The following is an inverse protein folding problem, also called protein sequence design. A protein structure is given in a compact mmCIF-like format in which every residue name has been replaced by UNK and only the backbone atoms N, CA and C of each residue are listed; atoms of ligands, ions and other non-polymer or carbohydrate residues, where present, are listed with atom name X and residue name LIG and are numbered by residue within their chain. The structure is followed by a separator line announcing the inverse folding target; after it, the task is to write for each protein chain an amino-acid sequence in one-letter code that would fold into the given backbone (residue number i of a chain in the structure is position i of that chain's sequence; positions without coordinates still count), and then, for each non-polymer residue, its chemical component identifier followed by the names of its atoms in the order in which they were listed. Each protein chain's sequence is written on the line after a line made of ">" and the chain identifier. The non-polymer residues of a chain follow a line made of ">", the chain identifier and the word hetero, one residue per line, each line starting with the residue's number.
data_IF_373834617713
#
_entry.id   IF_373834617713
#
_cell.length_a   1.000
_cell.length_b   1.000
_cell.length_c   1.000
_cell.angle_alpha   90.00
_cell.angle_beta   90.00
_cell.angle_gamma   90.00
#
_symmetry.space_group_name_H-M   'P 1'
#
loop_
_entity.id
_entity.type
_entity.pdbx_description
1 polymer ?
#
# COMPACT_ATOMS: atom_id res chain seq x y z
N UNK A 1 22.39 17.92 -8.18
CA UNK A 1 21.13 18.16 -8.15
C UNK A 1 19.49 16.98 -8.34
N UNK A 2 20.35 15.86 -8.15
CA UNK A 2 19.13 14.70 -8.97
C UNK A 2 19.22 13.34 -8.02
N UNK A 3 20.48 13.09 -6.73
CA UNK A 3 20.62 11.90 -6.38
C UNK A 3 19.95 11.64 -5.22
N UNK A 4 19.81 12.64 -4.54
CA UNK A 4 19.45 12.60 -2.99
C UNK A 4 17.81 11.86 -2.52
N UNK A 5 16.89 12.38 -3.29
CA UNK A 5 15.47 11.89 -3.21
C UNK A 5 15.31 10.33 -3.80
N UNK A 6 16.32 9.69 -4.81
CA UNK A 6 16.31 8.54 -5.27
C UNK A 6 17.02 7.37 -3.77
N UNK A 7 17.77 8.03 -3.21
CA UNK A 7 18.56 6.90 -1.51
C UNK A 7 17.33 6.76 -1.22
N UNK A 8 16.56 7.31 -0.48
CA UNK A 8 15.36 6.93 0.76
C UNK A 8 14.35 5.74 0.59
N UNK A 9 14.64 4.90 1.28
CA UNK A 9 13.82 3.21 1.01
C UNK A 9 12.67 3.58 0.96
N UNK A 10 11.68 4.95 1.74
CA UNK A 10 10.33 5.25 1.65
C UNK A 10 9.93 5.27 0.31
N UNK A 11 10.54 6.25 -0.74
CA UNK A 11 10.71 6.65 -2.03
C UNK A 11 10.52 5.68 -2.66
N UNK A 12 10.84 3.91 -2.85
CA UNK A 12 10.73 3.10 -3.15
C UNK A 12 9.64 2.17 -2.86
N UNK A 13 9.00 2.19 -1.92
CA UNK A 13 7.68 2.00 -1.66
C UNK A 13 6.34 2.64 -2.21
N UNK A 14 6.40 3.98 -2.02
CA UNK A 14 5.84 4.78 -2.52
C UNK A 14 5.26 4.70 -4.13
N UNK A 15 6.88 4.70 -4.87
CA UNK A 15 6.47 4.65 -7.00
C UNK A 15 6.00 3.12 -6.76
N UNK A 16 6.34 1.99 -5.85
CA UNK A 16 5.34 0.91 -6.07
C UNK A 16 3.82 0.95 -5.51
N UNK A 17 3.18 1.28 -4.49
CA UNK A 17 1.76 2.03 -4.26
C UNK A 17 1.55 2.80 -5.64
N UNK A 18 1.78 4.12 -5.66
CA UNK A 18 1.13 4.55 -7.00
C UNK A 18 1.33 3.88 -8.32
N UNK A 19 2.37 2.56 -8.55
CA UNK A 19 2.45 1.99 -9.45
C UNK A 19 1.20 0.72 -9.66
N UNK A 20 0.58 0.08 -8.72
CA UNK A 20 -0.52 -0.69 -8.26
C UNK A 20 -1.54 0.20 -8.24
N UNK A 21 -2.02 1.35 -7.32
CA UNK A 21 -2.66 2.04 -7.39
C UNK A 21 -3.15 2.21 -9.43
N UNK A 22 -2.44 3.08 -10.15
CA UNK A 22 -2.72 3.24 -11.54
C UNK A 22 -3.27 1.46 -12.01
N UNK A 23 -2.74 0.69 -11.98
CA UNK A 23 -2.95 -0.99 -12.42
C UNK A 23 -4.32 -0.63 -12.06
N UNK A 24 -4.26 -0.67 -10.66
CA UNK A 24 -6.01 -1.52 -9.99
C UNK A 24 -7.02 -0.30 -10.89
N UNK A 25 -6.55 1.31 -10.81
CA UNK A 25 -7.84 2.39 -11.38
C UNK A 25 -7.66 1.97 -13.00
N UNK A 26 -6.52 1.93 -13.91
CA UNK A 26 -6.79 1.47 -15.12
C UNK A 26 -7.76 0.13 -15.58
N UNK A 27 -7.17 -0.88 -14.60
CA UNK A 27 -7.88 -2.01 -14.93
C UNK A 27 -9.42 -1.92 -14.37
N UNK A 28 -9.68 -1.56 -13.31
CA UNK A 28 -11.18 -1.31 -12.86
C UNK A 28 -12.20 -0.54 -13.53
N UNK A 29 -11.52 0.57 -14.35
CA UNK A 29 -11.66 1.15 -15.05
C UNK A 29 -12.50 0.88 -16.37
N UNK A 30 -11.33 -0.03 -16.83
CA UNK A 30 -11.76 -0.43 -18.35
C UNK A 30 -13.09 -1.80 -18.19
N UNK A 31 -12.87 -2.66 -17.00
CA UNK A 31 -13.62 -3.65 -16.78
C UNK A 31 -15.27 -2.60 -16.04
N UNK A 32 -15.49 -1.76 -16.02
CA UNK A 32 -16.27 -0.63 -15.57
C UNK A 32 -17.16 -0.17 -17.00
N UNK A 33 -16.48 1.01 -17.74
CA UNK A 33 -17.02 1.37 -18.90
C UNK A 33 -16.69 0.80 -19.84
N UNK A 34 -16.39 -1.05 -19.79
CA UNK A 34 -17.13 -1.66 -21.40
C UNK A 34 -18.78 -1.88 -20.81
N UNK A 35 -19.00 -2.65 -19.87
CA UNK A 35 -20.58 -2.62 -19.80
C UNK A 35 -20.84 -1.58 -19.68
N UNK A 36 -20.88 -0.96 -19.07
CA UNK A 36 -21.41 0.80 -18.80
C UNK A 36 -22.35 1.53 -19.90
N UNK A 37 -20.66 1.35 -20.72
CA UNK A 37 -20.59 2.84 -22.20
C UNK A 37 -20.99 1.55 -23.29
N UNK A 38 -20.47 0.47 -23.61
CA UNK A 38 -20.72 -0.11 -24.66
C UNK A 38 -21.36 -1.34 -24.95
N UNK A 39 -22.12 -1.91 -23.09
CA UNK A 39 -22.66 -2.98 -23.13
C UNK A 39 -22.46 -4.22 -23.64
N UNK A 40 -21.48 -4.30 -23.15
CA UNK A 40 -20.11 -5.37 -24.21
C UNK A 40 -19.70 -5.92 -22.52
N UNK A 41 -19.73 -7.26 -21.68
CA UNK A 41 -19.16 -7.37 -20.61
C UNK A 41 -18.65 -8.75 -20.98
N UNK A 42 -16.93 -8.54 -21.28
CA UNK A 42 -15.92 -9.73 -21.28
C UNK A 42 -15.92 -10.68 -20.31
N UNK A 43 -16.52 -10.10 -19.24
CA UNK A 43 -16.29 -10.80 -17.49
C UNK A 43 -17.78 -11.84 -17.92
N UNK A 44 -18.72 -11.72 -18.33
CA UNK A 44 -19.58 -12.18 -18.51
C UNK A 44 -19.76 -13.89 -19.46
N UNK A 45 -19.15 -13.20 -20.87
CA UNK A 45 -19.18 -14.00 -21.94
C UNK A 45 -17.96 -15.03 -22.41
N UNK A 46 -16.62 -14.59 -21.18
CA UNK A 46 -15.29 -15.83 -20.95
C UNK A 46 -14.88 -15.97 -19.25
N UNK A 47 -14.99 -17.48 -18.96
CA UNK A 47 -14.33 -17.73 -17.55
C UNK A 47 -13.64 -17.09 -17.50
N UNK A 48 -12.50 -17.13 -18.68
CA UNK A 48 -10.69 -16.64 -18.05
C UNK A 48 -10.58 -15.55 -18.00
N UNK A 49 -11.61 -14.19 -18.65
CA UNK A 49 -11.57 -12.97 -18.02
C UNK A 49 -11.93 -12.69 -16.77
N UNK A 50 -13.03 -13.56 -16.51
CA UNK A 50 -14.03 -13.29 -15.02
C UNK A 50 -12.75 -13.89 -13.84
N UNK A 51 -11.89 -14.49 -14.13
CA UNK A 51 -10.71 -15.14 -13.63
C UNK A 51 -9.72 -14.16 -13.21
N UNK A 52 -9.64 -13.66 -14.52
CA UNK A 52 -8.71 -12.86 -14.11
C UNK A 52 -8.37 -11.25 -13.55
N UNK A 53 -9.84 -11.11 -13.93
CA UNK A 53 -10.35 -9.90 -13.37
C UNK A 53 -10.51 -9.86 -11.55
N UNK A 54 -11.29 -10.84 -11.11
CA UNK A 54 -10.77 -11.27 -9.79
C UNK A 54 -9.73 -11.28 -9.01
N UNK A 55 -8.66 -12.02 -9.99
CA UNK A 55 -7.34 -12.38 -9.32
C UNK A 55 -6.64 -11.06 -9.64
N UNK A 56 -6.66 -10.34 -10.53
CA UNK A 56 -5.95 -9.03 -10.91
C UNK A 56 -6.50 -7.93 -9.85
N UNK A 57 -7.58 -7.84 -9.66
CA UNK A 57 -8.22 -7.05 -8.22
C UNK A 57 -8.03 -6.89 -6.95
N UNK A 58 -7.71 -8.80 -6.78
CA UNK A 58 -7.64 -9.39 -5.27
C UNK A 58 -6.22 -8.53 -4.96
N UNK A 59 -4.77 -9.46 -6.07
CA UNK A 59 -4.09 -8.94 -5.63
C UNK A 59 -3.25 -7.56 -6.00
N UNK A 60 -3.87 -6.34 -6.37
CA UNK A 60 -3.85 -5.27 -6.81
C UNK A 60 -4.17 -4.66 -5.19
N UNK A 61 -5.10 -4.87 -4.59
CA UNK A 61 -5.76 -4.63 -3.24
C UNK A 61 -4.67 -4.78 -2.48
N UNK A 62 -4.77 -5.97 -2.23
CA UNK A 62 -3.42 -6.55 -1.22
C UNK A 62 -2.08 -6.27 -1.21
N UNK A 63 -1.75 -5.82 -2.18
CA UNK A 63 -0.02 -5.09 -2.86
C UNK A 63 -0.39 -3.60 -2.29
N UNK A 64 -1.27 -3.10 -2.50
CA UNK A 64 -1.12 -1.94 -1.99
C UNK A 64 -1.19 -1.66 -0.55
N UNK A 65 -2.37 -1.92 0.09
CA UNK A 65 -2.19 -2.13 1.51
C UNK A 65 -0.99 -2.79 1.85
N UNK A 66 -0.12 -3.81 1.74
CA UNK A 66 1.19 -4.31 2.42
C UNK A 66 2.34 -3.08 1.96
N UNK A 67 1.72 -2.91 0.40
CA UNK A 67 3.05 -1.51 0.57
C UNK A 67 2.97 -0.31 1.52
N UNK A 68 1.84 0.14 1.81
CA UNK A 68 1.74 1.01 2.68
C UNK A 68 1.76 0.86 4.26
N UNK A 69 1.69 -0.57 4.16
CA UNK A 69 2.26 -0.92 5.80
C UNK A 69 3.94 -1.14 5.90
N UNK A 70 4.24 -1.59 5.04
CA UNK A 70 5.73 -1.29 4.79
C UNK A 70 6.55 -0.18 4.62
N UNK A 71 5.75 0.73 4.09
CA UNK A 71 5.92 2.19 4.16
C UNK A 71 6.00 3.05 5.67
N UNK A 72 5.32 2.48 6.42
CA UNK A 72 4.63 3.11 7.78
C UNK A 72 6.09 2.10 8.86
N UNK A 73 6.28 1.13 8.84
CA UNK A 73 7.20 0.36 9.77
C UNK A 73 8.58 1.20 9.05
N UNK A 74 8.48 1.30 7.53
CA UNK A 74 10.03 1.93 7.44
C UNK A 74 10.08 3.11 8.20
N UNK A 75 9.24 4.13 7.96
CA UNK A 75 9.17 5.02 8.54
C UNK A 75 9.39 5.12 10.23
N UNK A 76 8.63 4.58 10.65
CA UNK A 76 8.52 4.47 12.23
C UNK A 76 10.60 3.67 12.73
N UNK A 77 10.62 2.97 11.70
CA UNK A 77 12.05 2.80 12.26
C UNK A 77 13.48 3.83 11.61
N UNK A 78 12.98 4.36 10.73
CA UNK A 78 14.05 5.68 10.99
C UNK A 78 13.45 7.11 11.84
N UNK A 79 12.55 7.05 12.26
CA UNK A 79 11.95 8.06 13.29
C UNK A 79 12.55 7.52 14.21
N UNK A 80 12.79 6.33 14.83
CA UNK A 80 13.28 5.48 16.22
C UNK A 80 14.56 6.46 16.67
N UNK A 81 14.55 6.66 17.82
CA UNK A 81 15.99 6.89 18.54
C UNK A 81 17.36 6.15 18.35
N UNK A 82 16.66 4.73 18.22
CA UNK A 82 17.94 3.89 18.13
C UNK A 82 18.99 4.15 17.15
N UNK A 83 20.15 3.91 16.41
CA UNK A 83 20.72 4.29 15.67
C UNK A 83 21.46 3.03 15.02
N UNK A 84 20.68 1.96 15.84
CA UNK A 84 21.16 0.40 15.35
C UNK A 84 19.46 0.04 14.38
N UNK A 85 18.33 0.50 14.80
CA UNK A 85 17.16 0.36 14.30
C UNK A 85 17.64 1.15 12.86
N UNK A 86 17.60 2.53 12.73
CA UNK A 86 18.04 3.71 11.61
C UNK A 86 18.65 2.67 11.41
N UNK A 87 19.66 2.40 11.15
CA UNK A 87 20.77 1.43 10.28
C UNK A 87 20.16 0.57 9.46
N UNK A 88 19.19 -0.36 9.98
CA UNK A 88 18.46 -1.63 9.61
C UNK A 88 17.56 -1.47 8.68
N UNK A 89 17.16 -0.13 8.49
CA UNK A 89 16.27 0.76 6.82
C UNK A 89 17.18 0.95 5.52
N UNK A 90 17.26 -0.78 4.98
CA UNK A 90 18.36 -0.52 3.94
C UNK A 90 17.38 -0.58 2.94
N UNK A 91 17.71 0.00 1.90
CA UNK A 91 16.98 0.30 0.74
C UNK A 91 16.91 -1.40 -0.15
N UNK A 92 17.70 -2.40 -0.24
CA UNK A 92 18.01 -3.68 -0.33
C UNK A 92 16.90 -4.27 0.42
N UNK A 93 16.97 -4.30 1.87
CA UNK A 93 15.63 -4.99 2.76
C UNK A 93 14.10 -4.65 2.06
N UNK A 94 14.00 -3.39 1.99
CA UNK A 94 12.89 -3.04 1.43
C UNK A 94 12.49 -3.28 -0.30
N UNK A 95 13.52 -3.51 -1.19
CA UNK A 95 13.28 -4.21 -2.34
C UNK A 95 12.69 -5.85 -2.34
N UNK A 96 13.84 -6.35 -0.99
CA UNK A 96 13.34 -7.60 -0.94
C UNK A 96 11.59 -7.81 -0.12
N UNK A 97 11.61 -6.92 0.47
CA UNK A 97 10.71 -7.14 1.24
C UNK A 97 9.04 -6.74 0.02
N UNK A 98 9.52 -5.93 -0.63
CA UNK A 98 8.56 -5.94 -2.06
C UNK A 98 8.14 -6.45 -2.87
N UNK A 99 9.18 -7.46 -3.03
CA UNK A 99 9.33 -8.76 -3.80
C UNK A 99 8.93 -9.98 -3.13
N UNK A 100 9.12 -10.05 -1.68
CA UNK A 100 8.71 -11.57 -1.23
C UNK A 100 7.21 -11.00 -1.00
N UNK A 101 6.86 -9.66 -1.01
CA UNK A 101 4.97 -9.55 -0.16
C UNK A 101 4.29 -9.26 -1.66
N UNK A 102 5.08 -9.14 -2.97
CA UNK A 102 4.23 -9.77 -4.30
C UNK A 102 4.22 -11.25 -4.16
N UNK A 103 5.19 -11.95 -4.52
CA UNK A 103 5.48 -13.61 -4.45
C UNK A 103 4.65 -14.22 -3.72
N UNK A 104 4.32 -13.62 -2.38
CA UNK A 104 3.76 -14.26 -1.42
C UNK A 104 2.16 -14.53 -1.63
N UNK A 105 1.92 -12.80 -1.98
CA UNK A 105 0.16 -12.75 -2.32
C UNK A 105 -0.40 -13.22 -3.78
N UNK A 106 0.43 -13.29 -4.81
CA UNK A 106 0.45 -13.97 -5.89
C UNK A 106 0.35 -15.27 -5.92
N UNK A 107 0.69 -15.92 -5.23
CA UNK A 107 0.70 -17.40 -4.84
C UNK A 107 -0.28 -17.97 -3.97
N UNK A 108 -0.37 -16.94 -3.02
CA UNK A 108 -1.50 -17.04 -2.01
C UNK A 108 -3.24 -17.40 -2.48
N UNK A 109 -2.96 -16.08 -3.45
CA UNK A 109 -4.17 -15.82 -4.12
C UNK A 109 -4.65 -16.49 -5.81
N UNK A 110 -3.52 -17.26 -5.71
CA UNK A 110 -3.76 -17.99 -7.26
C UNK A 110 -4.79 -18.79 -7.03
N UNK A 111 -5.74 -19.44 -6.03
CA UNK A 111 -6.96 -20.07 -5.82
C UNK A 111 -7.66 -19.35 -6.45
N UNK A 112 -8.06 -18.17 -6.51
CA UNK A 112 -9.30 -17.13 -7.26
C UNK A 112 -9.15 -17.63 -8.81
N UNK A 113 -8.18 -17.52 -9.02
CA UNK A 113 -8.01 -17.86 -11.00
C UNK A 113 -8.46 -19.49 -11.11
N UNK A 114 -9.16 -20.34 -9.86
CA UNK A 114 -9.81 -21.67 -10.54
C UNK A 114 -11.33 -21.82 -9.65
N UNK A 115 -11.22 -20.92 -8.56
CA UNK A 115 -12.99 -20.86 -7.71
C UNK A 115 -13.70 -19.73 -8.18
N UNK A 116 -13.40 -18.57 -9.48
CA UNK A 116 -14.15 -17.92 -10.49
C UNK A 116 -15.16 -18.75 -10.99
N UNK A 117 -16.41 -17.94 -11.18
CA UNK A 117 -16.95 -18.98 -12.27
C UNK A 117 -17.87 -17.85 -12.56
N UNK A 118 -18.96 -18.30 -13.84
CA UNK A 118 -20.06 -17.58 -14.26
C UNK A 118 -21.09 -18.11 -13.87
N UNK A 119 -22.14 -17.23 -12.99
CA UNK A 119 -23.22 -17.32 -12.10
C UNK A 119 -24.54 -16.86 -13.23
N UNK A 120 -25.40 -17.83 -13.70
CA UNK A 120 -26.83 -17.77 -14.28
C UNK A 120 -27.79 -17.24 -12.44
N UNK A 121 -27.98 -15.64 -12.65
CA UNK A 121 -28.84 -15.36 -11.74
C UNK A 121 -30.40 -14.72 -12.27
N UNK A 122 -30.58 -15.00 -13.85
CA UNK A 122 -31.73 -15.15 -14.11
C UNK A 122 -31.33 -15.99 -15.63
N UNK A 123 -32.64 -16.00 -16.27
CA UNK A 123 -32.47 -16.56 -17.50
C UNK A 123 -31.92 -16.05 -18.96
N UNK A 124 -31.40 -14.13 -18.30
CA UNK A 124 -29.89 -13.29 -19.27
C UNK A 124 -29.40 -12.76 -18.35
N UNK A 125 -29.51 -13.17 -16.98
CA UNK A 125 -28.43 -12.25 -16.40
C UNK A 125 -27.58 -12.80 -15.77
N UNK A 126 -26.02 -13.39 -16.40
CA UNK A 126 -24.60 -13.48 -15.74
C UNK A 126 -24.06 -12.85 -14.94
N UNK A 127 -23.63 -13.33 -14.05
CA UNK A 127 -22.57 -12.93 -12.89
C UNK A 127 -21.31 -13.06 -12.71
N UNK A 128 -19.98 -13.05 -13.02
CA UNK A 128 -18.83 -13.13 -12.45
C UNK A 128 -18.57 -13.01 -10.70
N UNK A 129 -18.72 -14.55 -10.55
CA UNK A 129 -18.27 -14.57 -9.04
C UNK A 129 -17.87 -15.55 -8.82
N UNK A 130 -17.17 -15.26 -7.16
CA UNK A 130 -16.74 -17.10 -6.23
C UNK A 130 -17.69 -18.14 -6.41
N UNK A 131 -17.42 -19.24 -6.58
CA UNK A 131 -18.40 -20.53 -6.40
C UNK A 131 -19.24 -20.11 -4.95
N UNK A 132 -20.61 -20.24 -5.40
CA UNK A 132 -21.43 -20.27 -4.38
C UNK A 132 -21.42 -21.16 -3.37
N UNK A 133 -21.22 -21.29 -1.67
CA UNK A 133 -21.30 -22.26 -0.73
C UNK A 133 -20.27 -21.59 0.36
N UNK A 134 -19.54 -22.45 0.61
CA UNK A 134 -18.56 -22.68 2.29
C UNK A 134 -17.27 -21.53 1.71
N UNK A 135 -16.69 -21.96 0.34
CA UNK A 135 -15.82 -21.13 0.02
C UNK A 135 -15.89 -20.25 -0.10
N UNK A 136 -17.13 -19.04 -1.02
CA UNK A 136 -17.43 -17.93 -0.65
C UNK A 136 -17.61 -16.91 0.32
N UNK A 137 -18.46 -17.89 1.30
CA UNK A 137 -18.24 -17.37 3.18
C UNK A 137 -17.03 -17.00 3.37
N UNK A 138 -16.26 -18.45 3.20
CA UNK A 138 -14.66 -18.29 3.90
C UNK A 138 -14.22 -17.04 3.25
N UNK A 139 -14.05 -16.65 1.81
CA UNK A 139 -13.03 -15.93 1.31
C UNK A 139 -13.51 -14.56 1.50
N UNK A 140 -15.08 -14.05 1.84
CA UNK A 140 -16.26 -12.92 2.43
C UNK A 140 -15.19 -12.55 3.80
N UNK A 141 -15.71 -13.67 4.78
CA UNK A 141 -14.48 -12.98 6.06
C UNK A 141 -13.31 -12.54 5.96
N UNK A 142 -12.54 -13.74 5.37
CA UNK A 142 -11.08 -13.72 5.06
C UNK A 142 -10.82 -12.31 4.66
N UNK A 143 -11.74 -11.65 3.62
CA UNK A 143 -11.11 -10.47 3.06
C UNK A 143 -11.75 -9.24 4.08
N UNK A 144 -12.96 -9.29 4.37
CA UNK A 144 -13.12 -8.08 5.93
C UNK A 144 -11.98 -8.37 6.24
N UNK A 145 -11.57 -9.41 7.09
CA UNK A 145 -10.10 -9.07 8.32
C UNK A 145 -9.00 -8.98 7.85
N UNK A 146 -8.55 -9.48 6.34
CA UNK A 146 -7.30 -9.52 6.01
C UNK A 146 -7.12 -7.96 5.38
N UNK A 147 -8.04 -7.79 4.23
CA UNK A 147 -8.15 -6.40 3.46
C UNK A 147 -8.77 -5.44 4.68
N UNK A 148 -9.87 -5.27 5.26
CA UNK A 148 -10.74 -4.24 6.13
C UNK A 148 -10.28 -4.07 7.28
N UNK A 149 -9.64 -4.83 7.97
CA UNK A 149 -9.74 -4.81 10.02
C UNK A 149 -7.83 -4.51 9.81
N UNK A 150 -7.26 -5.59 9.57
CA UNK A 150 -5.61 -5.55 9.93
C UNK A 150 -4.80 -4.44 9.00
N UNK A 151 -4.88 -4.08 8.05
CA UNK A 151 -4.37 -3.28 7.13
C UNK A 151 -4.07 -1.52 8.29
N UNK A 152 -5.83 -1.32 8.39
CA UNK A 152 -5.96 -0.01 8.83
C UNK A 152 -5.36 0.09 10.34
N UNK A 153 -5.88 -1.26 11.09
CA UNK A 153 -5.14 -1.02 12.30
C UNK A 153 -3.71 -1.14 12.65
N UNK A 154 -2.83 -1.75 11.36
CA UNK A 154 -1.82 -1.98 11.47
C UNK A 154 -0.82 -0.31 11.34
N UNK A 155 -1.55 0.64 9.92
CA UNK A 155 -1.30 1.57 9.74
C UNK A 155 -1.72 2.84 11.02
N UNK A 156 -2.67 2.76 11.47
CA UNK A 156 -2.92 3.67 13.00
C UNK A 156 -1.78 3.11 13.81
N UNK A 157 -1.44 2.21 14.45
CA UNK A 157 -0.25 1.65 15.31
C UNK A 157 0.57 2.12 14.92
N UNK A 158 1.26 2.08 13.41
CA UNK A 158 2.69 2.65 13.24
C UNK A 158 2.74 3.95 12.96
N UNK A 159 1.23 4.88 12.71
CA UNK A 159 1.35 5.90 11.85
C UNK A 159 1.38 6.91 13.27
N UNK A 160 0.86 6.46 14.34
CA UNK A 160 0.93 6.82 15.72
C UNK A 160 2.15 7.31 16.76
N UNK A 161 2.90 5.66 16.24
CA UNK A 161 4.22 5.45 16.74
C UNK A 161 5.22 6.97 16.33
N UNK A 162 4.99 6.72 14.61
CA UNK A 162 5.72 7.44 13.77
C UNK A 162 5.52 9.02 14.30
N UNK A 163 4.43 9.25 14.34
CA UNK A 163 4.13 10.80 15.03
C UNK A 163 4.49 11.37 16.57
N UNK A 164 4.79 10.22 17.41
CA UNK A 164 5.05 10.13 18.48
C UNK A 164 6.59 10.08 18.74
N UNK A 165 7.13 9.60 18.37
CA UNK A 165 8.67 9.64 17.39
C UNK A 165 9.23 10.76 16.56
N UNK A 166 8.50 11.68 15.98
CA UNK A 166 9.09 12.77 14.99
C UNK A 166 9.02 13.79 15.94
N UNK A 167 7.86 13.81 17.15
CA UNK A 167 7.44 15.25 17.86
C UNK A 167 8.35 15.11 18.90
N UNK A 168 8.90 13.94 19.55
CA UNK A 168 10.33 13.52 20.69
C UNK A 168 11.30 14.48 20.08
N UNK A 169 11.97 13.81 18.53
CA UNK A 169 13.17 14.28 17.78
C UNK A 169 12.61 15.94 17.99
N UNK A 170 11.68 16.81 17.70
CA UNK A 170 11.40 17.87 17.23
C UNK A 170 11.83 18.97 19.02
N UNK A 171 11.09 18.03 20.00
CA UNK A 171 10.61 18.81 21.41
C UNK A 171 12.54 18.82 21.43
N UNK A 172 13.44 17.67 21.34
CA UNK A 172 14.69 18.13 21.84
C UNK A 172 15.94 18.58 20.60
N UNK A 173 15.47 19.26 19.80
CA UNK A 173 15.76 20.21 18.80
C UNK A 173 15.05 21.46 18.93
N UNK A 174 13.80 21.75 19.98
CA UNK A 174 14.01 23.62 19.99
C UNK A 174 14.92 24.18 20.95
N UNK A 175 14.46 25.57 20.88
CA UNK A 175 16.07 25.98 20.33
C UNK A 175 17.59 26.13 21.29
N UNK A 176 18.67 25.56 20.92
CA UNK A 176 19.80 25.80 21.49
C UNK A 176 19.98 27.33 21.38
N UNK A 177 20.12 27.72 22.45
CA UNK A 177 20.63 29.22 22.79
C UNK A 177 22.01 29.10 22.27
N UNK A 178 21.95 30.21 20.90
CA UNK A 178 23.19 30.63 20.26
C UNK A 178 24.45 30.48 21.81
N UNK A 179 24.78 29.59 21.37
CA UNK A 179 26.52 29.81 21.74
C UNK A 179 27.57 29.55 20.77
N UNK A 180 27.75 30.68 20.07
CA UNK A 180 28.97 31.02 19.39
C UNK A 180 30.30 29.90 19.14
N UNK A 181 30.27 29.29 18.13
CA UNK A 181 31.51 28.45 17.67
C UNK A 181 30.82 27.54 16.24
N UNK A 182 31.73 28.94 15.15
CA UNK A 182 31.92 27.74 13.86
C UNK A 182 31.03 26.91 12.90
N UNK A 183 30.90 27.90 12.08
CA UNK A 183 29.82 27.64 10.91
C UNK A 183 30.72 26.86 10.16
N UNK A 184 29.73 25.50 10.51
CA UNK A 184 29.29 24.40 9.15
C UNK A 184 28.46 24.13 8.30
N UNK A 185 28.46 24.07 7.19
CA UNK A 185 26.76 24.78 6.76
C UNK A 185 25.85 23.26 7.49
N UNK A 186 24.65 23.22 8.67
CA UNK A 186 23.85 22.85 8.27
C UNK A 186 22.74 23.28 7.41
N UNK A 187 22.67 23.19 6.41
CA UNK A 187 21.81 23.30 5.47
C UNK A 187 21.03 22.17 4.73
N UNK A 188 21.26 20.96 5.33
CA UNK A 188 20.93 19.45 4.97
C UNK A 188 19.22 19.00 5.81
N UNK A 189 19.10 19.14 7.30
CA UNK A 189 18.33 19.00 8.05
C UNK A 189 16.95 19.50 8.14
N UNK A 190 16.99 20.63 7.70
CA UNK A 190 15.80 21.44 7.42
C UNK A 190 15.00 20.57 6.20
N UNK A 191 15.88 20.84 5.05
CA UNK A 191 15.24 20.37 3.94
C UNK A 191 14.39 18.64 4.09
N UNK A 192 15.47 18.21 4.69
CA UNK A 192 15.13 16.55 4.59
C UNK A 192 13.93 16.26 6.11
N UNK A 193 13.77 16.85 7.15
CA UNK A 193 12.60 17.22 7.88
C UNK A 193 11.49 17.57 7.45
N UNK A 194 11.08 18.24 6.18
CA UNK A 194 10.38 19.16 5.55
C UNK A 194 9.39 18.45 4.35
N UNK A 195 10.58 17.54 3.79
CA UNK A 195 9.97 16.13 2.77
C UNK A 195 9.55 15.30 3.13
N UNK A 196 10.24 14.89 4.86
CA UNK A 196 9.55 13.74 5.78
C UNK A 196 8.44 13.94 6.14
N UNK A 197 7.85 15.59 6.83
CA UNK A 197 6.46 15.65 6.81
C UNK A 197 5.43 15.82 5.93
N UNK A 198 5.94 16.04 4.86
CA UNK A 198 5.07 16.34 3.08
C UNK A 198 4.93 14.78 3.17
N UNK A 199 5.92 13.61 3.36
CA UNK A 199 5.63 12.24 3.16
C UNK A 199 4.52 11.50 4.30
N UNK A 200 4.70 11.65 5.67
CA UNK A 200 4.02 11.38 6.63
C UNK A 200 2.37 12.01 6.57
N UNK A 201 2.08 13.16 5.57
CA UNK A 201 0.76 13.64 5.26
C UNK A 201 0.39 12.98 4.52
N UNK A 202 0.97 12.68 3.49
CA UNK A 202 0.64 11.78 2.46
C UNK A 202 -0.04 10.30 2.66
N UNK A 203 0.84 9.86 3.42
CA UNK A 203 0.49 8.44 4.42
C UNK A 203 -0.41 8.63 5.07
N UNK A 204 -0.99 9.63 6.09
CA UNK A 204 -2.29 9.93 6.64
C UNK A 204 -3.30 10.18 5.87
N UNK A 205 -2.85 11.16 4.71
CA UNK A 205 -4.19 11.15 3.81
C UNK A 205 -4.31 9.85 3.12
N UNK A 206 -3.62 8.87 2.90
CA UNK A 206 -3.80 7.48 2.37
C UNK A 206 -4.25 6.75 3.48
N UNK A 207 -4.54 6.95 4.48
CA UNK A 207 -5.08 5.78 5.82
C UNK A 207 -6.44 6.86 5.80
N UNK A 208 -6.62 8.21 5.87
CA UNK A 208 -8.04 8.25 5.48
C UNK A 208 -8.84 7.86 4.64
N UNK A 209 -8.29 7.98 3.15
CA UNK A 209 -8.82 7.70 2.28
C UNK A 209 -9.36 6.23 2.21
N UNK A 210 -8.62 5.61 2.70
CA UNK A 210 -8.62 3.65 2.68
C UNK A 210 -9.54 3.64 3.66
N UNK A 211 -9.49 4.43 4.56
CA UNK A 211 -11.34 4.20 5.47
C UNK A 211 -12.56 5.12 5.48
N UNK A 212 -12.79 5.77 4.06
CA UNK A 212 -13.71 6.18 3.35
C UNK A 212 -14.14 5.47 2.57
#
# INVERSE_FOLDING_TARGET
>A
MKDGLRKNPCSVCFIAINMTNFAYIYLGLLFVVLPSGYGIDPSTNNIDFCRFRYYADTILTCWESSYLILASIDRTMITSRNANTRKRSTRRLIFICIISIAIFWALFHSHALIFAQILGKGPTYFVCYYQPGAYTTFITYYSLFINGLIPPFLMILFGIRTVKNARQLGRNTGPAKSSNVGSVSVGGTHIVQSKDQQLIRIVLVDIITYII
#
